data_IF_142241866481
#
_entry.id   IF_142241866481
#
_cell.length_a   1.000
_cell.length_b   1.000
_cell.length_c   1.000
_cell.angle_alpha   90.00
_cell.angle_beta   90.00
_cell.angle_gamma   90.00
#
_symmetry.space_group_name_H-M   'P 1'
#
loop_
_entity.id
_entity.type
_entity.pdbx_description
1 polymer ?
#
# COMPACT_ATOMS: atom_id res chain seq x y z
N UNK A 1 -19.90 14.74 -3.39
CA UNK A 1 -18.55 14.57 -2.64
C UNK A 1 -17.28 15.16 -3.36
N UNK A 2 -16.53 15.43 -2.37
CA UNK A 2 -15.51 16.38 -2.93
C UNK A 2 -14.09 15.56 -3.02
N UNK A 3 -13.91 16.32 -4.33
CA UNK A 3 -13.06 15.60 -5.28
C UNK A 3 -12.03 15.74 -5.04
N UNK A 4 -11.30 15.93 -4.00
CA UNK A 4 -10.37 16.42 -3.06
C UNK A 4 -8.60 15.82 -3.61
N UNK A 5 -8.74 14.65 -4.62
CA UNK A 5 -7.32 13.83 -5.04
C UNK A 5 -8.16 13.68 -6.18
N UNK A 6 -8.30 14.63 -6.96
CA UNK A 6 -8.39 14.17 -8.52
C UNK A 6 -7.60 14.59 -8.76
N UNK A 7 -6.60 13.40 -9.96
CA UNK A 7 -5.43 13.59 -10.51
C UNK A 7 -4.41 13.41 -10.06
N UNK A 8 -4.72 12.42 -8.68
CA UNK A 8 -4.06 12.07 -7.44
C UNK A 8 -3.85 10.53 -7.82
N UNK A 9 -2.53 9.70 -7.48
CA UNK A 9 -2.16 8.44 -7.30
C UNK A 9 -2.01 7.84 -6.13
N UNK A 10 -2.54 7.42 -5.59
CA UNK A 10 -2.39 6.29 -4.61
C UNK A 10 -1.97 5.17 -4.48
N UNK A 11 -1.08 4.69 -3.23
CA UNK A 11 -0.79 3.72 -3.22
C UNK A 11 -0.59 3.00 -1.82
N UNK A 12 -1.89 1.76 -1.83
CA UNK A 12 -1.81 1.46 -0.77
C UNK A 12 -1.57 0.24 -0.24
N UNK A 13 -0.76 -0.20 1.07
CA UNK A 13 -0.49 -1.37 0.95
C UNK A 13 -1.28 -1.97 2.25
N UNK A 14 -1.45 -3.19 2.15
CA UNK A 14 -2.42 -4.08 2.73
C UNK A 14 -3.84 -3.82 2.41
N UNK A 15 -4.27 -3.55 1.05
CA UNK A 15 -5.72 -2.90 0.50
C UNK A 15 -6.46 -4.03 0.47
N UNK A 16 -5.75 -5.44 0.79
CA UNK A 16 -7.21 -7.03 0.57
C UNK A 16 -8.31 -6.63 1.10
N UNK A 17 -8.24 -6.22 2.10
CA UNK A 17 -9.03 -6.20 3.74
C UNK A 17 -8.74 -5.32 4.70
N UNK A 18 -9.83 -4.84 5.96
CA UNK A 18 -9.87 -4.24 6.85
C UNK A 18 -9.64 -2.73 6.87
N UNK A 19 -8.89 -2.07 7.34
CA UNK A 19 -8.21 -0.49 7.46
C UNK A 19 -8.22 -0.03 5.80
N UNK A 20 -6.88 -1.08 5.33
CA UNK A 20 -6.39 -0.67 4.26
C UNK A 20 -7.58 -0.90 2.98
N UNK A 21 -8.80 -1.73 2.66
CA UNK A 21 -9.46 -1.68 2.15
C UNK A 21 -10.37 -0.82 2.27
N UNK A 22 -11.12 -0.06 3.33
CA UNK A 22 -11.73 0.88 3.45
C UNK A 22 -11.16 2.54 4.00
N UNK A 23 -9.51 2.44 3.81
CA UNK A 23 -9.14 3.84 2.89
C UNK A 23 -9.03 3.81 1.68
N UNK A 24 -8.65 2.90 1.03
CA UNK A 24 -8.60 2.91 -0.56
C UNK A 24 -9.94 2.96 -1.04
N UNK A 25 -11.50 2.51 -0.69
CA UNK A 25 -12.69 3.33 -0.85
C UNK A 25 -12.74 4.28 -0.81
N UNK A 26 -12.11 4.92 0.50
CA UNK A 26 -12.58 6.25 0.72
C UNK A 26 -11.69 7.54 0.03
N UNK A 27 -10.32 7.09 -0.54
CA UNK A 27 -9.65 7.56 -1.45
C UNK A 27 -10.48 7.63 -3.06
N UNK A 28 -10.60 6.41 -3.08
CA UNK A 28 -11.40 6.38 -4.83
C UNK A 28 -12.90 7.69 -4.15
N UNK A 29 -13.41 7.22 -3.50
CA UNK A 29 -14.86 8.11 -3.22
C UNK A 29 -14.11 9.62 -3.61
N UNK A 30 -12.46 10.10 -2.86
CA UNK A 30 -12.49 11.57 -3.17
C UNK A 30 -11.33 11.60 -4.50
N UNK A 31 -11.71 10.98 -5.33
CA UNK A 31 -11.33 10.92 -6.52
C UNK A 31 -9.78 10.71 -6.90
N UNK A 32 -9.28 9.78 -5.93
CA UNK A 32 -8.02 9.30 -6.50
C UNK A 32 -8.16 8.27 -7.02
N UNK A 33 -6.74 8.27 -8.48
CA UNK A 33 -6.62 7.13 -8.33
C UNK A 33 -5.95 6.13 -7.52
N UNK A 34 -5.54 4.60 -7.92
CA UNK A 34 -5.78 4.02 -6.83
C UNK A 34 -3.99 2.55 -7.72
N UNK A 35 -3.41 2.43 -6.44
CA UNK A 35 -2.20 0.95 -6.39
C UNK A 35 -2.80 0.69 -5.03
N UNK A 36 -3.56 -0.88 -5.59
CA UNK A 36 -3.75 -1.59 -4.40
C UNK A 36 -2.71 -2.49 -4.09
N UNK A 37 -2.12 -3.17 -3.15
CA UNK A 37 -0.98 -3.73 -2.98
C UNK A 37 -1.79 -4.61 -1.59
N UNK A 38 -1.53 -6.10 -1.87
CA UNK A 38 -1.41 -7.38 -1.17
C UNK A 38 -0.90 -8.57 -1.50
N UNK A 39 -0.60 -9.96 -1.11
CA UNK A 39 -0.81 -10.81 -1.52
C UNK A 39 -1.91 -11.22 -2.00
N UNK A 40 -3.19 -11.25 -1.46
CA UNK A 40 -4.48 -12.00 -2.09
C UNK A 40 -5.07 -11.20 -3.97
N UNK A 41 -4.63 -11.77 -4.68
CA UNK A 41 -5.04 -11.13 -5.85
C UNK A 41 -6.32 -10.99 -5.72
N UNK A 42 -6.72 -12.44 -5.91
CA UNK A 42 -8.59 -12.29 -5.93
C UNK A 42 -9.03 -11.18 -5.07
N UNK A 43 -8.82 -10.68 -3.90
CA UNK A 43 -9.35 -10.10 -3.01
C UNK A 43 -9.17 -8.31 -3.85
N UNK A 44 -7.90 -8.29 -3.90
CA UNK A 44 -7.65 -6.93 -4.86
C UNK A 44 -8.63 -6.73 -5.81
N UNK A 45 -8.79 -7.68 -6.67
CA UNK A 45 -9.62 -7.70 -8.07
C UNK A 45 -11.06 -6.71 -7.68
N UNK A 46 -11.49 -7.48 -6.58
CA UNK A 46 -12.60 -7.44 -6.14
C UNK A 46 -12.57 -5.98 -5.32
N UNK A 47 -11.76 -5.77 -4.87
CA UNK A 47 -11.67 -3.98 -3.98
C UNK A 47 -11.77 -3.03 -5.64
N UNK A 48 -10.95 -3.33 -6.37
CA UNK A 48 -10.67 -2.60 -7.70
C UNK A 48 -11.85 -2.51 -8.37
N UNK A 49 -12.59 -3.83 -9.00
CA UNK A 49 -13.56 -3.60 -9.19
C UNK A 49 -15.29 -2.48 -8.40
N UNK A 50 -14.85 -2.83 -6.95
CA UNK A 50 -15.49 -1.95 -6.22
C UNK A 50 -15.03 -0.18 -6.42
N UNK A 51 -13.88 -0.22 -6.36
CA UNK A 51 -13.26 1.28 -6.61
C UNK A 51 -13.55 2.34 -7.64
N UNK A 52 -13.59 1.14 -8.88
CA UNK A 52 -13.69 1.64 -10.06
C UNK A 52 -15.32 2.60 -10.60
N UNK A 53 -15.91 2.02 -9.57
CA UNK A 53 -17.35 2.92 -9.37
C UNK A 53 -17.30 4.13 -8.92
N UNK A 54 -16.63 4.69 -8.45
CA UNK A 54 -16.07 5.60 -8.27
C UNK A 54 -15.66 6.70 -9.49
N UNK A 55 -15.72 6.11 -10.49
CA UNK A 55 -14.89 6.88 -11.62
C UNK A 55 -13.04 6.77 -11.54
N UNK A 56 -12.81 6.20 -10.81
CA UNK A 56 -11.31 6.57 -10.73
C UNK A 56 -10.28 5.11 -11.57
N UNK A 57 -9.33 5.51 -11.54
CA UNK A 57 -8.29 4.39 -12.66
C UNK A 57 -7.85 3.61 -10.99
N UNK A 58 -7.73 2.47 -11.36
CA UNK A 58 -7.30 1.66 -10.38
C UNK A 58 -6.77 0.35 -10.80
N UNK A 59 -5.11 -0.15 -10.40
CA UNK A 59 -4.18 -0.95 -10.52
C UNK A 59 -4.38 -1.67 -9.48
N UNK A 60 -4.09 -2.84 -9.30
CA UNK A 60 -3.72 -4.23 -8.37
C UNK A 60 -2.54 -4.56 -8.81
N UNK A 61 -1.61 -4.63 -7.15
CA UNK A 61 -0.48 -5.17 -7.55
C UNK A 61 -0.09 -6.32 -6.65
N UNK A 62 -0.18 -7.53 -6.23
CA UNK A 62 -0.11 -8.52 -6.07
C UNK A 62 1.44 -8.81 -5.64
N UNK A 63 1.66 -8.51 -4.13
CA UNK A 63 3.49 -8.56 -3.57
C UNK A 63 3.03 -8.70 -2.19
N UNK A 64 4.63 -9.44 -1.67
CA UNK A 64 4.97 -10.04 -0.55
C UNK A 64 5.91 -8.61 0.12
N UNK A 65 4.97 -8.18 0.87
CA UNK A 65 6.27 -6.91 1.75
C UNK A 65 7.43 -7.38 2.73
N UNK A 66 7.45 -8.96 2.22
CA UNK A 66 8.46 -9.83 3.48
C UNK A 66 9.59 -9.90 2.86
N UNK A 67 9.14 -10.10 1.18
CA UNK A 67 10.20 -9.85 0.45
C UNK A 67 11.21 -8.48 0.16
N UNK A 68 12.46 -8.19 0.48
CA UNK A 68 13.55 -7.65 0.12
C UNK A 68 13.38 -6.56 -0.77
N UNK A 69 12.72 -7.59 -2.05
CA UNK A 69 12.76 -6.36 -3.60
C UNK A 69 11.61 -5.84 -3.49
N UNK A 70 10.31 -6.28 -2.97
CA UNK A 70 8.79 -5.78 -3.21
C UNK A 70 9.01 -4.54 -3.07
N UNK A 71 9.39 -3.74 -2.22
CA UNK A 71 9.45 -1.83 -2.08
C UNK A 71 10.54 -1.57 -3.53
N UNK A 72 11.13 -2.10 -3.83
CA UNK A 72 11.94 -1.51 -5.04
C UNK A 72 10.93 -1.99 -6.47
N UNK A 73 10.70 -2.85 -6.61
CA UNK A 73 9.95 -3.47 -7.29
C UNK A 73 8.91 -2.54 -7.54
N UNK A 74 7.79 -2.10 -6.60
CA UNK A 74 6.71 -1.01 -6.54
C UNK A 74 7.09 0.03 -6.94
N UNK A 75 8.26 1.06 -6.26
CA UNK A 75 8.62 2.14 -6.61
C UNK A 75 8.68 2.17 -8.07
N UNK A 76 9.66 1.38 -8.49
CA UNK A 76 9.52 1.30 -9.88
C UNK A 76 8.75 1.04 -10.73
N UNK A 77 8.19 0.61 -10.24
CA UNK A 77 6.14 -0.32 -11.45
C UNK A 77 5.65 1.98 -10.99
N UNK A 78 5.83 2.18 -9.64
CA UNK A 78 4.80 3.18 -9.81
C UNK A 78 5.52 3.92 -9.54
N UNK A 79 5.97 5.11 -10.29
CA UNK A 79 7.28 6.10 -9.21
C UNK A 79 6.24 7.50 -9.30
N UNK A 80 5.21 7.59 -10.12
CA UNK A 80 4.30 8.82 -9.94
C UNK A 80 3.00 8.84 -8.81
N UNK A 81 3.72 8.18 -7.79
CA UNK A 81 3.08 7.79 -6.20
C UNK A 81 3.00 9.15 -5.64
N UNK A 82 1.42 9.56 -5.60
CA UNK A 82 1.44 10.93 -4.73
C UNK A 82 1.10 10.95 -3.61
N UNK A 83 0.46 9.67 -3.16
CA UNK A 83 0.08 8.77 -2.05
C UNK A 83 0.25 7.85 -1.19
N UNK A 84 1.34 7.41 -0.65
CA UNK A 84 1.61 5.90 -0.15
C UNK A 84 0.75 5.90 1.46
N UNK A 85 0.15 5.07 1.57
CA UNK A 85 -0.30 4.23 2.52
C UNK A 85 0.34 3.01 2.80
N UNK A 86 1.08 3.56 4.44
CA UNK A 86 1.81 2.22 4.64
C UNK A 86 1.03 1.31 5.96
N UNK A 87 0.38 0.42 5.37
CA UNK A 87 -0.76 -0.07 6.00
C UNK A 87 -0.64 -1.71 6.00
N UNK A 88 0.59 -2.08 5.46
CA UNK A 88 0.65 -3.58 5.44
C UNK A 88 0.60 -4.43 6.85
N UNK A 89 0.34 -4.90 7.48
CA UNK A 89 0.51 -5.44 8.64
C UNK A 89 0.46 -7.19 9.05
N UNK A 90 1.33 -7.52 9.55
CA UNK A 90 1.76 -8.59 10.49
C UNK A 90 1.77 -9.25 11.59
N UNK A 91 1.01 -10.03 12.57
CA UNK A 91 0.90 -10.25 13.65
C UNK A 91 1.84 -11.13 13.98
N UNK A 92 2.90 -11.21 14.83
CA UNK A 92 3.01 -12.78 15.89
C UNK A 92 2.46 -12.82 17.00
N UNK A 93 1.96 -13.37 17.45
CA UNK A 93 0.99 -13.76 18.24
C UNK A 93 1.26 -14.90 19.09
N UNK A 94 1.95 -14.96 20.65
CA UNK A 94 2.39 -15.93 21.64
C UNK A 94 3.33 -15.42 22.09
N UNK A 95 3.75 -15.95 23.10
CA UNK A 95 4.96 -16.21 24.29
C UNK A 95 6.37 -15.94 23.29
N UNK A 96 7.45 -14.71 23.35
CA UNK A 96 8.16 -14.01 22.73
C UNK A 96 8.78 -15.24 22.70
N UNK A 97 9.17 -15.87 23.81
CA UNK A 97 10.10 -17.20 23.89
C UNK A 97 9.86 -18.16 23.18
N UNK A 98 8.76 -18.41 22.75
CA UNK A 98 8.30 -19.52 22.01
C UNK A 98 8.02 -19.23 20.67
N UNK A 99 8.28 -18.55 19.96
CA UNK A 99 8.01 -17.87 18.55
C UNK A 99 9.33 -18.06 18.13
N UNK A 100 8.89 -18.69 16.88
CA UNK A 100 9.78 -19.14 15.87
C UNK A 100 10.81 -17.65 15.58
N UNK A 101 11.83 -17.71 14.75
CA UNK A 101 12.33 -16.19 14.67
C UNK A 101 12.03 -15.90 13.49
N UNK A 102 11.85 -16.73 12.34
CA UNK A 102 11.36 -16.56 11.24
C UNK A 102 9.61 -15.70 11.42
N UNK A 103 8.96 -15.93 11.88
CA UNK A 103 7.86 -14.99 12.09
C UNK A 103 7.59 -13.67 12.79
N UNK A 104 9.30 -13.39 13.68
CA UNK A 104 9.19 -12.71 14.19
C UNK A 104 9.91 -11.53 13.16
N UNK A 105 11.36 -12.55 12.61
CA UNK A 105 12.12 -11.63 11.11
C UNK A 105 10.80 -10.98 10.09
N UNK A 106 9.95 -12.02 9.64
CA UNK A 106 8.40 -11.85 8.60
C UNK A 106 8.09 -10.77 8.91
N UNK A 107 7.70 -10.58 10.62
CA UNK A 107 7.12 -9.24 10.88
C UNK A 107 7.59 -8.27 10.57
N UNK A 108 9.26 -7.95 11.05
CA UNK A 108 9.93 -6.96 11.04
C UNK A 108 10.10 -6.89 9.63
N UNK A 109 10.28 -7.25 8.75
CA UNK A 109 10.83 -7.20 7.33
C UNK A 109 9.13 -6.45 6.72
N UNK A 110 7.91 -7.03 7.12
CA UNK A 110 6.68 -6.19 6.70
C UNK A 110 6.43 -4.87 7.27
N UNK A 111 6.18 -4.71 8.81
CA UNK A 111 5.94 -3.60 9.47
C UNK A 111 6.67 -2.73 9.80
N UNK A 112 7.94 -2.61 9.44
CA UNK A 112 9.29 -1.92 9.69
C UNK A 112 10.07 -1.69 8.43
N UNK A 113 11.01 -2.67 7.88
CA UNK A 113 11.92 -2.43 6.68
C UNK A 113 11.00 -2.21 5.75
N UNK A 114 10.11 -2.98 5.02
CA UNK A 114 9.31 -2.68 3.95
C UNK A 114 8.86 -1.38 3.94
N UNK A 115 7.98 -0.88 4.87
CA UNK A 115 6.89 0.05 4.63
C UNK A 115 8.58 1.75 4.83
N UNK A 116 9.28 1.47 5.64
CA UNK A 116 10.22 2.78 5.69
C UNK A 116 11.18 2.72 4.21
N UNK A 117 11.33 1.66 3.50
CA UNK A 117 11.58 1.46 2.30
C UNK A 117 11.54 2.09 1.16
N UNK A 118 9.93 1.74 1.14
CA UNK A 118 8.99 2.15 0.04
C UNK A 118 8.80 3.95 0.18
N UNK A 119 8.63 4.30 1.88
CA UNK A 119 8.76 5.87 2.16
C UNK A 119 10.27 6.39 1.71
N UNK A 120 11.11 5.50 2.15
CA UNK A 120 12.85 6.25 1.52
C UNK A 120 12.45 6.35 -0.01
N UNK A 121 12.12 5.35 -0.50
CA UNK A 121 11.66 5.61 -2.35
C UNK A 121 11.03 6.54 -3.12
N UNK A 122 9.68 6.66 -2.34
CA UNK A 122 9.08 7.99 -2.65
C UNK A 122 9.32 9.09 -2.50
N UNK A 123 10.12 9.41 -1.05
CA UNK A 123 9.68 11.13 -0.24
C UNK A 123 10.38 11.84 -1.13
N UNK A 124 11.67 10.97 -1.69
CA UNK A 124 12.56 12.26 -2.54
C UNK A 124 11.74 12.97 -3.63
N UNK A 125 11.51 12.30 -3.84
CA UNK A 125 10.46 12.80 -5.57
C UNK A 125 9.06 13.67 -5.43
N UNK A 126 8.37 13.41 -4.44
CA UNK A 126 7.32 14.13 -3.41
C UNK A 126 8.46 15.32 -2.90
N UNK A 127 8.77 15.40 -2.46
CA UNK A 127 9.52 16.77 -1.71
C UNK A 127 10.12 17.22 -3.12
N UNK A 128 11.00 16.87 -3.62
CA UNK A 128 11.22 17.71 -5.30
C UNK A 128 9.87 18.13 -5.79
N UNK A 129 8.86 17.87 -6.18
CA UNK A 129 7.64 18.54 -6.42
C UNK A 129 6.63 19.28 -5.49
N UNK A 130 7.66 19.25 -4.40
CA UNK A 130 6.18 20.22 -3.65
C UNK A 130 4.98 20.06 -3.18
N UNK A 131 4.82 18.57 -3.11
CA UNK A 131 3.88 17.97 -2.59
C UNK A 131 3.86 16.25 -2.55
N UNK A 132 3.67 15.19 -1.83
CA UNK A 132 3.29 14.20 -1.44
C UNK A 132 2.24 13.77 -0.58
N UNK A 133 1.90 12.81 0.58
CA UNK A 133 1.29 12.65 1.63
C UNK A 133 2.23 11.23 1.48
N UNK A 134 2.50 10.52 3.10
CA UNK A 134 3.10 9.55 3.53
C UNK A 134 1.84 9.42 4.88
#
# INVERSE_FOLDING_TARGET
>A
MTEQFRGRRALVTGASSGIGADIARQLAQRGADLVLVARRADRLETLATECRLFGVDVETAPADLADPQASSALAARFPETDILINNAGLGAFGRFTETEYDKIERMIAVNITSLTHLTRLFAPAMAARGWGRI
#
